data_IF_724886279167
#
_entry.id   IF_724886279167
#
_cell.length_a   1.000
_cell.length_b   1.000
_cell.length_c   1.000
_cell.angle_alpha   90.00
_cell.angle_beta   90.00
_cell.angle_gamma   90.00
#
_symmetry.space_group_name_H-M   'P 1'
#
loop_
_entity.id
_entity.type
_entity.pdbx_description
1 polymer ?
#
# COMPACT_ATOMS: atom_id res chain seq x y z
N UNK A 1 -27.40 -26.27 -4.47
CA UNK A 1 -28.60 -25.92 -5.02
C UNK A 1 -28.38 -25.55 -6.27
N UNK A 2 -28.50 -26.60 -7.20
CA UNK A 2 -28.45 -26.11 -8.51
C UNK A 2 -29.22 -25.03 -9.05
N UNK A 3 -29.24 -23.95 -10.09
CA UNK A 3 -29.85 -23.36 -10.78
C UNK A 3 -30.73 -23.76 -11.56
N UNK A 4 -32.45 -23.66 -11.74
CA UNK A 4 -33.44 -24.20 -12.72
C UNK A 4 -33.60 -23.52 -13.60
N UNK A 5 -32.73 -21.90 -13.68
CA UNK A 5 -32.81 -20.90 -14.87
C UNK A 5 -31.18 -20.55 -15.13
N UNK A 6 -31.09 -20.13 -16.30
CA UNK A 6 -30.19 -19.35 -16.22
C UNK A 6 -29.79 -18.04 -15.38
N UNK A 7 -28.17 -18.49 -14.38
CA UNK A 7 -27.76 -17.48 -13.16
C UNK A 7 -26.82 -17.26 -13.67
N UNK A 8 -26.66 -15.96 -13.39
CA UNK A 8 -25.23 -15.54 -13.33
C UNK A 8 -24.06 -15.55 -12.35
N UNK A 9 -23.35 -16.67 -12.14
CA UNK A 9 -22.49 -16.50 -10.79
C UNK A 9 -20.97 -15.71 -11.00
N UNK A 10 -21.09 -15.09 -9.63
CA UNK A 10 -19.47 -13.66 -9.20
C UNK A 10 -19.05 -14.63 -8.70
N UNK A 11 -17.87 -15.11 -8.79
CA UNK A 11 -16.67 -15.29 -7.48
C UNK A 11 -15.77 -14.40 -7.56
N UNK A 12 -15.32 -14.24 -6.92
CA UNK A 12 -14.03 -13.77 -6.18
C UNK A 12 -12.88 -14.39 -6.01
N UNK A 13 -11.45 -14.83 -6.44
CA UNK A 13 -10.65 -15.74 -6.05
C UNK A 13 -9.42 -14.39 -5.99
N UNK A 14 -8.42 -14.05 -5.03
CA UNK A 14 -7.30 -14.12 -4.52
C UNK A 14 -6.83 -14.30 -3.10
N UNK A 15 -6.27 -13.50 -2.82
CA UNK A 15 -5.40 -14.03 -0.90
C UNK A 15 -6.65 -13.56 -0.68
N UNK A 16 -6.43 -13.88 0.50
CA UNK A 16 -7.95 -13.79 1.25
C UNK A 16 -7.58 -12.64 2.63
N UNK A 17 -8.32 -11.95 3.07
CA UNK A 17 -8.53 -11.14 4.24
C UNK A 17 -7.97 -11.79 5.57
N UNK A 18 -7.88 -11.28 6.64
CA UNK A 18 -8.08 -12.20 8.23
C UNK A 18 -9.92 -12.38 8.76
N UNK A 19 -10.41 -11.76 7.75
CA UNK A 19 -11.73 -12.20 8.15
C UNK A 19 -12.19 -13.37 6.65
N UNK A 20 -11.40 -14.09 5.60
CA UNK A 20 -11.45 -14.73 4.67
C UNK A 20 -12.20 -14.04 3.72
N UNK A 21 -12.60 -12.85 3.52
CA UNK A 21 -13.15 -12.02 2.22
C UNK A 21 -11.56 -11.98 1.29
N UNK A 22 -12.07 -12.25 -0.08
CA UNK A 22 -11.11 -11.40 -0.89
C UNK A 22 -11.45 -10.11 -1.13
N UNK A 23 -10.01 -9.56 -1.07
CA UNK A 23 -9.84 -8.15 -1.18
C UNK A 23 -10.36 -7.43 -2.67
N UNK A 24 -10.19 -6.00 -2.77
CA UNK A 24 -10.36 -5.17 -4.07
C UNK A 24 -9.40 -6.07 -5.19
N UNK A 25 -10.04 -6.42 -6.01
CA UNK A 25 -9.47 -6.85 -7.84
C UNK A 25 -9.31 -5.53 -8.70
N UNK A 26 -8.17 -5.40 -8.95
CA UNK A 26 -8.08 -4.53 -10.40
C UNK A 26 -9.02 -4.42 -11.36
N UNK A 27 -9.24 -3.69 -11.80
CA UNK A 27 -10.23 -3.91 -13.09
C UNK A 27 -10.17 -4.48 -14.53
N UNK A 28 -8.61 -4.84 -14.82
CA UNK A 28 -8.32 -5.67 -15.47
C UNK A 28 -7.98 -7.38 -15.00
N UNK A 29 -8.01 -7.61 -13.22
CA UNK A 29 -8.26 -9.03 -12.78
C UNK A 29 -9.75 -9.18 -13.02
N UNK A 30 -10.15 -9.49 -13.89
CA UNK A 30 -11.34 -10.04 -14.33
C UNK A 30 -11.45 -11.23 -15.20
N UNK A 31 -12.18 -12.28 -15.73
CA UNK A 31 -12.40 -12.87 -16.91
C UNK A 31 -13.40 -11.91 -18.23
N UNK A 32 -12.64 -11.71 -19.32
CA UNK A 32 -12.87 -10.70 -19.59
C UNK A 32 -13.71 -11.81 -21.16
N UNK A 33 -14.15 -13.11 -20.41
CA UNK A 33 -14.60 -14.35 -22.04
C UNK A 33 -15.85 -14.65 -20.97
N UNK A 34 -17.20 -14.35 -22.15
CA UNK A 34 -18.35 -15.70 -20.98
C UNK A 34 -17.72 -16.80 -20.13
N UNK A 35 -17.94 -17.17 -19.36
CA UNK A 35 -17.55 -18.82 -19.04
C UNK A 35 -18.81 -19.05 -18.36
N UNK A 36 -19.73 -20.00 -19.31
CA UNK A 36 -20.90 -20.74 -18.86
C UNK A 36 -20.16 -22.13 -18.26
N UNK A 37 -21.22 -22.43 -17.10
CA UNK A 37 -21.36 -23.64 -16.27
C UNK A 37 -22.37 -24.50 -16.72
N UNK A 38 -22.33 -25.56 -16.99
CA UNK A 38 -23.81 -26.09 -16.95
C UNK A 38 -23.90 -27.08 -15.96
N UNK A 39 -24.79 -27.02 -14.97
CA UNK A 39 -24.93 -27.38 -13.87
C UNK A 39 -25.48 -28.51 -13.67
N UNK A 40 -26.17 -29.04 -14.46
CA UNK A 40 -26.99 -30.16 -15.16
C UNK A 40 -26.40 -31.39 -15.50
N UNK A 41 -25.04 -31.39 -15.96
CA UNK A 41 -23.91 -32.17 -16.76
C UNK A 41 -23.12 -32.84 -15.51
N UNK A 42 -23.78 -34.24 -15.01
CA UNK A 42 -22.96 -35.25 -14.35
C UNK A 42 -21.46 -35.94 -14.42
N UNK A 43 -20.31 -35.96 -13.78
CA UNK A 43 -19.31 -36.40 -14.08
C UNK A 43 -18.49 -35.41 -15.34
N UNK A 44 -18.84 -34.81 -15.87
CA UNK A 44 -17.89 -33.99 -16.33
C UNK A 44 -16.68 -33.49 -15.93
N UNK A 45 -15.61 -33.57 -16.66
CA UNK A 45 -14.43 -33.97 -15.91
C UNK A 45 -13.44 -32.57 -16.87
N UNK A 46 -14.40 -32.07 -17.35
CA UNK A 46 -13.59 -31.19 -18.66
C UNK A 46 -13.48 -29.48 -18.07
N UNK A 47 -13.80 -29.67 -16.74
CA UNK A 47 -12.72 -28.68 -15.87
C UNK A 47 -11.39 -28.13 -16.61
N UNK A 48 -11.18 -27.37 -17.30
CA UNK A 48 -9.89 -26.71 -18.05
C UNK A 48 -8.75 -26.15 -17.25
N UNK A 49 -9.32 -25.21 -16.30
CA UNK A 49 -8.72 -24.86 -15.36
C UNK A 49 -8.59 -25.19 -14.16
N UNK A 50 -7.65 -25.03 -13.43
CA UNK A 50 -7.38 -25.50 -12.32
C UNK A 50 -7.11 -24.65 -11.29
N UNK A 51 -8.00 -24.24 -10.13
CA UNK A 51 -7.98 -23.40 -9.35
C UNK A 51 -6.22 -23.87 -8.51
N UNK A 52 -6.08 -25.14 -8.64
CA UNK A 52 -4.79 -25.25 -8.08
C UNK A 52 -3.15 -25.31 -8.72
N UNK A 53 -3.83 -25.10 -10.13
CA UNK A 53 -2.49 -24.81 -11.25
C UNK A 53 -3.17 -23.51 -11.75
N UNK A 54 -3.03 -22.35 -10.75
CA UNK A 54 -2.59 -20.80 -11.02
C UNK A 54 -1.42 -20.35 -11.52
N UNK A 55 -0.37 -20.20 -12.29
CA UNK A 55 0.33 -20.11 -12.54
C UNK A 55 0.71 -18.89 -11.66
N UNK A 56 2.38 -19.12 -10.70
CA UNK A 56 2.37 -18.34 -10.19
C UNK A 56 2.70 -17.12 -10.08
N UNK A 57 2.13 -16.47 -9.29
CA UNK A 57 1.86 -14.81 -9.34
C UNK A 57 3.34 -14.30 -9.78
N UNK A 58 3.03 -13.59 -11.40
CA UNK A 58 4.02 -13.39 -12.04
C UNK A 58 5.20 -13.10 -11.08
N UNK A 59 6.32 -13.42 -11.14
CA UNK A 59 7.87 -12.79 -10.61
C UNK A 59 8.19 -11.41 -10.97
N UNK A 60 7.25 -10.57 -11.27
CA UNK A 60 7.23 -9.39 -11.26
C UNK A 60 8.05 -8.90 -9.67
N UNK A 61 8.97 -8.10 -10.07
CA UNK A 61 9.81 -7.64 -8.51
C UNK A 61 8.73 -6.29 -7.96
N UNK A 62 8.48 -5.86 -7.00
CA UNK A 62 8.04 -4.87 -6.69
C UNK A 62 9.13 -3.75 -6.84
N UNK A 63 8.33 -2.67 -6.80
CA UNK A 63 9.19 -1.38 -7.13
C UNK A 63 9.61 -1.62 -5.99
N UNK A 64 10.69 -0.29 -5.76
CA UNK A 64 11.76 -0.13 -4.49
C UNK A 64 10.60 0.95 -3.71
N UNK A 65 10.33 0.48 -2.38
CA UNK A 65 9.71 1.38 -1.46
C UNK A 65 10.36 2.54 -1.29
N UNK A 66 10.17 4.21 -1.77
CA UNK A 66 10.39 5.22 -1.37
C UNK A 66 10.84 5.31 0.19
N UNK A 67 11.70 6.29 0.28
CA UNK A 67 12.09 6.65 1.86
C UNK A 67 12.19 7.95 2.09
N UNK A 68 11.45 8.80 3.00
CA UNK A 68 11.17 9.88 3.46
C UNK A 68 11.87 10.35 4.83
N UNK A 69 13.00 10.89 5.16
CA UNK A 69 14.12 11.11 6.14
C UNK A 69 14.33 12.54 6.65
N UNK A 70 13.81 13.64 5.72
CA UNK A 70 14.39 14.65 6.08
C UNK A 70 13.42 16.17 5.52
N UNK A 71 11.62 15.94 6.31
CA UNK A 71 10.63 16.39 5.78
C UNK A 71 10.18 16.07 7.54
N UNK A 72 9.49 17.30 8.24
CA UNK A 72 8.77 17.76 9.17
C UNK A 72 7.22 17.70 8.70
N UNK A 73 6.92 18.11 7.32
CA UNK A 73 5.67 18.19 6.75
C UNK A 73 5.06 16.87 5.81
N UNK A 74 3.97 16.77 5.42
CA UNK A 74 3.78 15.52 4.59
C UNK A 74 2.57 15.86 3.75
N UNK A 75 2.21 15.50 2.85
CA UNK A 75 1.06 15.92 1.90
C UNK A 75 0.53 14.20 2.13
N UNK A 76 -0.48 14.37 2.70
CA UNK A 76 -1.28 12.98 2.41
C UNK A 76 -2.78 12.43 1.83
N UNK A 77 -2.51 11.78 0.63
CA UNK A 77 -3.47 11.78 -0.30
C UNK A 77 -3.52 10.38 -0.72
N UNK A 78 -5.13 9.90 -1.63
CA UNK A 78 -5.04 8.49 -1.77
C UNK A 78 -4.45 8.57 -3.40
N UNK A 79 -4.88 6.97 -3.79
CA UNK A 79 -4.12 6.72 -5.19
C UNK A 79 -4.13 5.29 -5.73
N UNK A 80 -3.98 4.71 -6.61
CA UNK A 80 -4.36 3.49 -7.10
C UNK A 80 -2.72 2.46 -6.21
N UNK A 81 -3.28 1.53 -6.18
CA UNK A 81 -1.88 0.72 -5.39
C UNK A 81 -0.56 0.15 -6.33
N UNK A 82 -0.38 0.01 -7.35
CA UNK A 82 0.12 -0.02 -8.02
C UNK A 82 0.73 -1.57 -8.61
N UNK A 83 -1.13 -2.31 -8.95
CA UNK A 83 -1.03 -3.70 -8.73
C UNK A 83 -0.11 -4.34 -8.57
N UNK A 84 0.48 -5.65 -9.03
CA UNK A 84 1.13 -6.27 -8.69
C UNK A 84 2.69 -6.00 -7.65
N UNK A 85 3.07 -4.85 -8.85
CA UNK A 85 4.53 -3.95 -8.41
C UNK A 85 4.33 -3.32 -7.11
N UNK A 86 3.27 -2.97 -7.11
CA UNK A 86 2.91 -2.00 -5.66
C UNK A 86 2.49 -2.13 -4.20
N UNK A 87 1.49 -1.90 -3.94
CA UNK A 87 1.07 -2.55 -2.45
C UNK A 87 1.67 -3.65 -1.56
N UNK A 88 0.74 -4.69 -2.92
CA UNK A 88 0.51 -6.16 -2.22
C UNK A 88 1.90 -6.69 -2.24
N UNK A 89 2.91 -6.26 -3.21
CA UNK A 89 3.74 -7.36 -2.88
C UNK A 89 4.95 -6.37 -2.32
N UNK A 90 4.66 -5.16 -2.09
CA UNK A 90 5.95 -4.40 -1.22
C UNK A 90 5.27 -5.09 0.65
N UNK A 91 4.27 -4.71 0.27
CA UNK A 91 3.89 -5.27 2.17
C UNK A 91 3.75 -6.61 2.42
N UNK A 92 3.30 -7.58 1.46
CA UNK A 92 3.01 -8.74 1.58
C UNK A 92 1.19 -9.00 1.57
N UNK A 93 0.57 -7.58 1.91
CA UNK A 93 -0.41 -7.63 2.50
C UNK A 93 -1.78 -7.43 1.04
N UNK A 94 -2.91 -8.18 0.93
CA UNK A 94 -4.12 -7.72 0.41
C UNK A 94 -4.49 -6.03 0.40
N UNK A 95 -4.54 -5.30 -0.61
CA UNK A 95 -4.97 -4.06 -0.56
C UNK A 95 -6.42 -4.06 -0.74
N UNK A 96 -7.20 -2.65 -0.54
CA UNK A 96 -8.20 -1.92 -0.74
C UNK A 96 -8.75 -1.65 -2.13
N UNK A 97 -7.51 -1.45 -2.94
CA UNK A 97 -7.59 -1.08 -4.26
C UNK A 97 -7.06 0.06 -4.08
N UNK A 98 -6.96 0.87 -3.47
CA UNK A 98 -6.06 2.48 -2.77
C UNK A 98 -4.94 2.46 -1.88
N UNK A 99 -4.08 3.06 -2.20
CA UNK A 99 -3.19 3.43 -0.81
C UNK A 99 -2.87 5.15 -0.42
N UNK A 100 -2.41 5.24 0.50
CA UNK A 100 -1.51 6.58 0.91
C UNK A 100 -0.47 6.52 -0.07
N UNK A 101 -0.73 7.64 -0.56
CA UNK A 101 0.86 8.65 -1.17
C UNK A 101 0.72 9.95 -0.17
N UNK A 102 1.98 9.36 0.47
CA UNK A 102 2.88 10.52 1.11
C UNK A 102 3.73 11.08 0.18
N UNK A 103 3.82 12.65 0.09
CA UNK A 103 4.73 13.53 -0.87
C UNK A 103 4.66 13.11 -2.06
N UNK A 104 3.89 12.66 -2.76
CA UNK A 104 3.17 11.99 -3.83
C UNK A 104 3.75 10.47 -4.70
N UNK A 105 4.73 9.84 -3.09
CA UNK A 105 5.02 8.55 -3.43
C UNK A 105 3.98 7.46 -2.86
N UNK A 106 4.07 6.37 -3.40
CA UNK A 106 2.69 5.78 -3.05
C UNK A 106 3.91 4.87 -1.65
N UNK A 107 3.28 4.93 -0.29
CA UNK A 107 3.47 4.38 0.70
C UNK A 107 4.92 4.34 1.15
N UNK A 108 5.12 5.49 1.21
CA UNK A 108 6.58 5.49 1.69
C UNK A 108 7.45 4.79 2.19
N UNK A 109 8.37 4.41 3.54
CA UNK A 109 8.80 3.97 5.00
C UNK A 109 9.37 5.95 5.07
N UNK A 110 8.38 6.22 6.57
CA UNK A 110 9.18 7.74 7.09
C UNK A 110 9.86 7.46 8.20
N UNK A 111 11.19 8.48 8.44
CA UNK A 111 11.89 8.07 9.76
C UNK A 111 11.09 9.06 10.20
N UNK A 112 11.19 9.38 11.83
CA UNK A 112 10.29 10.69 12.74
C UNK A 112 11.28 10.52 13.79
N UNK A 113 12.04 11.64 14.44
CA UNK A 113 12.35 11.89 15.62
C UNK A 113 11.51 11.78 17.36
N UNK A 114 12.19 11.08 17.86
CA UNK A 114 11.23 11.49 19.41
C UNK A 114 11.50 12.65 20.02
N UNK A 115 10.35 13.44 20.68
CA UNK A 115 10.32 14.52 21.19
C UNK A 115 10.18 16.03 20.01
N UNK A 116 9.99 15.56 18.70
CA UNK A 116 9.99 16.34 17.47
C UNK A 116 8.16 16.27 17.14
N UNK A 117 7.67 17.61 16.46
CA UNK A 117 6.73 17.52 16.26
C UNK A 117 6.53 17.60 14.50
N UNK A 118 5.77 16.80 13.73
CA UNK A 118 5.24 16.50 12.49
C UNK A 118 4.11 17.48 12.18
N UNK A 119 3.73 17.39 10.67
CA UNK A 119 2.87 17.79 10.61
C UNK A 119 2.29 17.26 9.24
N UNK A 120 1.21 16.27 9.18
CA UNK A 120 0.32 15.69 8.02
C UNK A 120 -0.80 16.78 7.37
N UNK A 121 -0.97 17.22 6.39
CA UNK A 121 -2.29 17.91 5.26
C UNK A 121 -2.63 16.54 4.36
N UNK A 122 -3.51 16.11 5.64
CA UNK A 122 -4.26 14.92 5.09
C UNK A 122 -5.48 15.42 3.78
N UNK A 123 -5.47 14.93 2.86
CA UNK A 123 -6.66 14.63 1.89
C UNK A 123 -7.33 13.78 1.66
N UNK A 124 -7.94 12.49 2.54
CA UNK A 124 -8.47 11.21 2.20
C UNK A 124 -10.28 11.88 1.88
N UNK A 125 -10.74 12.65 2.49
CA UNK A 125 -12.34 13.03 1.64
C UNK A 125 -12.60 12.71 3.42
N UNK A 126 -14.03 13.45 3.61
CA UNK A 126 -14.63 13.87 4.67
C UNK A 126 -15.80 13.51 4.94
N UNK A 127 -16.50 12.32 4.36
CA UNK A 127 -17.64 12.28 4.03
C UNK A 127 -18.70 10.42 4.78
N UNK A 128 -18.89 10.86 5.85
CA UNK A 128 -18.99 9.33 6.63
C UNK A 128 -20.04 8.82 6.12
N UNK A 129 -21.31 9.30 5.50
CA UNK A 129 -22.01 8.48 4.84
C UNK A 129 -22.39 7.84 3.65
N UNK A 130 -20.88 8.12 3.25
CA UNK A 130 -20.36 7.30 2.17
C UNK A 130 -18.89 6.23 2.60
N UNK A 131 -18.94 5.65 3.56
CA UNK A 131 -17.61 4.90 3.90
C UNK A 131 -17.24 4.12 3.21
N UNK A 132 -18.11 3.28 2.75
CA UNK A 132 -18.06 2.19 1.81
C UNK A 132 -19.33 1.48 1.04
N UNK A 133 -20.11 2.36 0.37
CA UNK A 133 -21.14 1.92 -0.63
C UNK A 133 -21.08 1.24 -1.46
N UNK A 134 -20.55 -0.16 -1.65
CA UNK A 134 -20.14 -1.21 -2.17
C UNK A 134 -20.61 -1.21 -3.36
N UNK A 135 -20.39 -0.96 -5.00
CA UNK A 135 -20.86 -1.04 -6.56
C UNK A 135 -21.91 -2.10 -6.28
N UNK A 136 -23.28 -1.24 -6.65
CA UNK A 136 -24.53 -1.36 -7.02
C UNK A 136 -24.39 -1.14 -8.39
N UNK A 137 -24.23 -2.07 -9.23
CA UNK A 137 -24.27 -2.14 -10.98
C UNK A 137 -25.45 -1.83 -11.10
N UNK A 138 -25.52 -0.59 -11.46
CA UNK A 138 -26.47 0.01 -12.15
C UNK A 138 -26.81 0.42 -13.14
N UNK A 139 -26.94 -0.57 -14.44
CA UNK A 139 -26.94 -0.54 -16.07
C UNK A 139 -27.42 0.53 -16.56
N UNK A 140 -28.00 1.80 -15.91
CA UNK A 140 -28.28 3.13 -16.11
C UNK A 140 -27.80 4.62 -15.23
N UNK A 141 -26.79 5.01 -15.75
CA UNK A 141 -25.93 5.90 -14.99
C UNK A 141 -24.76 6.22 -16.13
N UNK A 142 -24.99 7.05 -17.39
CA UNK A 142 -23.30 7.66 -17.49
C UNK A 142 -23.25 9.01 -16.26
N UNK A 143 -22.54 8.39 -15.52
CA UNK A 143 -21.51 9.04 -14.29
C UNK A 143 -21.94 9.23 -12.89
N UNK A 144 -22.67 8.15 -12.31
CA UNK A 144 -22.55 7.10 -11.02
C UNK A 144 -21.36 6.83 -10.23
N UNK A 145 -20.53 8.17 -9.89
CA UNK A 145 -18.88 8.23 -9.78
C UNK A 145 -19.58 7.82 -7.85
N UNK A 146 -19.87 6.54 -7.47
CA UNK A 146 -20.15 6.87 -6.03
C UNK A 146 -18.72 6.02 -5.48
N UNK A 147 -17.94 6.94 -5.62
CA UNK A 147 -16.45 6.47 -4.92
C UNK A 147 -16.24 6.57 -3.44
N UNK A 148 -15.36 5.71 -2.92
CA UNK A 148 -14.61 5.84 -1.35
C UNK A 148 -14.41 6.96 -1.03
N UNK A 149 -15.12 7.85 -0.29
CA UNK A 149 -14.41 9.05 -0.31
C UNK A 149 -13.91 9.61 1.39
N UNK A 150 -14.57 8.86 2.38
CA UNK A 150 -13.83 8.42 4.07
C UNK A 150 -12.82 7.76 4.29
N UNK A 151 -11.24 8.74 3.77
CA UNK A 151 -10.23 7.44 4.18
C UNK A 151 -9.60 8.63 5.38
N UNK A 152 -9.78 8.39 6.51
CA UNK A 152 -9.27 9.40 7.49
C UNK A 152 -8.12 8.95 8.08
N UNK A 153 -7.12 9.78 8.04
CA UNK A 153 -5.41 8.93 8.44
C UNK A 153 -5.32 9.28 9.99
N UNK A 154 -4.59 8.02 10.66
CA UNK A 154 -3.84 8.15 11.74
C UNK A 154 -3.31 7.42 11.71
N UNK A 155 -2.48 7.43 13.06
CA UNK A 155 -0.92 6.92 13.53
C UNK A 155 -1.16 5.35 14.47
N UNK A 156 -0.94 4.61 14.68
CA UNK A 156 -1.09 3.76 15.40
C UNK A 156 -0.17 2.23 15.58
N UNK A 157 0.12 1.64 16.28
CA UNK A 157 0.92 0.06 16.21
C UNK A 157 0.35 -0.93 15.47
N UNK A 158 -0.67 -0.71 14.72
CA UNK A 158 -1.16 -1.27 14.30
C UNK A 158 -0.85 -1.59 12.45
N UNK A 159 -0.13 -2.82 12.09
CA UNK A 159 0.17 -3.01 10.54
C UNK A 159 -1.06 -2.45 9.77
N UNK A 160 -2.31 -3.23 10.18
CA UNK A 160 -3.53 -3.28 8.89
C UNK A 160 -4.57 -1.87 9.25
N UNK A 161 -4.20 -1.44 10.69
CA UNK A 161 -5.03 0.10 10.62
C UNK A 161 -6.19 -0.44 10.52
N UNK A 162 -7.55 0.05 10.49
CA UNK A 162 -9.21 -0.38 9.81
C UNK A 162 -10.04 -0.10 11.41
N UNK A 163 -9.30 0.70 12.56
CA UNK A 163 -9.87 1.03 13.42
C UNK A 163 -11.09 0.94 14.07
N UNK A 164 -12.04 1.81 12.93
CA UNK A 164 -13.14 2.01 12.88
C UNK A 164 -14.24 0.88 12.38
N UNK A 165 -13.61 -0.14 11.82
CA UNK A 165 -13.73 -1.24 11.91
C UNK A 165 -13.96 -2.80 12.48
N UNK A 166 -13.14 -2.31 13.61
CA UNK A 166 -12.63 -3.04 14.51
C UNK A 166 -13.44 -3.23 15.75
N UNK A 167 -14.11 -3.98 16.36
CA UNK A 167 -14.73 -4.58 17.68
C UNK A 167 -13.87 -4.08 18.91
N UNK A 168 -14.75 -3.99 20.02
CA UNK A 168 -14.00 -3.02 21.37
C UNK A 168 -12.22 -4.16 21.61
N UNK A 169 -12.73 -5.65 21.65
CA UNK A 169 -11.58 -6.34 21.89
C UNK A 169 -10.44 -5.97 21.35
N UNK A 170 -11.03 -5.81 19.85
CA UNK A 170 -9.82 -5.29 18.56
C UNK A 170 -9.42 -4.00 18.43
N UNK A 171 -9.84 -3.24 18.71
CA UNK A 171 -9.61 -1.86 19.49
C UNK A 171 -8.64 -1.35 20.24
N UNK A 172 -9.15 -2.55 21.99
CA UNK A 172 -8.13 -2.26 23.01
C UNK A 172 -6.71 -2.82 22.65
N UNK A 173 -6.28 -3.52 21.56
CA UNK A 173 -5.01 -4.08 21.42
C UNK A 173 -4.27 -2.95 20.67
N UNK A 174 -5.06 -1.72 19.56
CA UNK A 174 -4.68 -1.01 18.85
C UNK A 174 -4.50 -0.05 19.92
N UNK A 175 -2.93 0.71 19.76
CA UNK A 175 -2.82 1.59 20.75
C UNK A 175 -2.51 2.86 19.62
N UNK A 176 -3.16 4.14 19.40
CA UNK A 176 -2.98 5.40 18.97
C UNK A 176 -2.59 6.41 19.06
N UNK A 177 -1.13 6.82 18.22
CA UNK A 177 -0.13 7.55 18.42
C UNK A 177 -0.72 9.55 18.44
N UNK A 178 -1.82 9.34 17.18
CA UNK A 178 -2.12 10.37 16.43
C UNK A 178 -3.57 9.86 15.52
N UNK A 179 -4.49 11.37 15.48
CA UNK A 179 -5.44 11.29 14.41
C UNK A 179 -6.39 10.71 14.72
N UNK A 180 -7.01 10.42 16.25
CA UNK A 180 -8.07 9.83 16.96
C UNK A 180 -8.38 10.54 17.68
N UNK A 181 -9.98 11.21 18.56
CA UNK A 181 -10.13 11.41 19.40
C UNK A 181 -11.29 11.17 20.11
N UNK A 182 -11.68 10.70 21.40
CA UNK A 182 -12.80 10.25 21.93
C UNK A 182 -14.11 11.43 22.17
N UNK A 183 -15.36 11.40 22.10
CA UNK A 183 -16.74 12.20 22.06
C UNK A 183 -16.58 11.85 23.76
N UNK A 184 -17.85 13.05 24.06
CA UNK A 184 -17.83 13.16 25.49
C UNK A 184 -18.71 11.50 25.72
N UNK A 185 -18.94 10.65 25.43
CA UNK A 185 -19.31 8.97 25.46
C UNK A 185 -17.92 8.34 25.75
N UNK A 186 -16.95 8.62 25.22
CA UNK A 186 -15.67 7.36 24.96
C UNK A 186 -15.98 7.22 23.15
N UNK A 187 -16.58 7.31 22.69
CA UNK A 187 -16.49 6.76 21.30
C UNK A 187 -15.65 7.45 20.27
N UNK A 188 -14.91 6.52 19.92
CA UNK A 188 -13.12 7.26 19.16
C UNK A 188 -13.88 7.56 17.78
N UNK A 189 -13.48 8.74 16.96
CA UNK A 189 -13.63 9.27 16.27
C UNK A 189 -12.49 9.90 15.45
N UNK A 190 -11.84 10.10 13.79
CA UNK A 190 -11.10 10.12 13.46
C UNK A 190 -11.19 12.01 13.42
N UNK A 191 -9.87 12.40 13.67
CA UNK A 191 -9.65 14.00 13.40
C UNK A 191 -9.05 14.65 12.03
N UNK A 192 -8.71 13.86 11.56
CA UNK A 192 -8.21 13.50 9.89
C UNK A 192 -8.45 13.45 8.81
N UNK A 193 -8.95 13.80 7.97
CA UNK A 193 -9.68 13.17 7.30
C UNK A 193 -9.61 14.35 5.65
N UNK A 194 -10.23 15.40 5.96
CA UNK A 194 -9.74 16.59 5.11
C UNK A 194 -10.89 16.61 3.26
N UNK A 195 -10.91 17.14 2.93
CA UNK A 195 -10.76 16.70 1.19
C UNK A 195 -10.86 15.96 0.56
N UNK A 196 -11.46 15.44 -0.18
CA UNK A 196 -10.48 14.60 -1.06
C UNK A 196 -9.88 14.78 -2.11
N UNK A 197 -8.73 14.00 -1.92
CA UNK A 197 -7.72 14.09 -3.43
C UNK A 197 -7.15 13.00 -3.64
N UNK A 198 -7.29 12.68 -4.81
CA UNK A 198 -7.05 11.12 -5.33
C UNK A 198 -6.06 11.09 -6.34
N UNK A 199 -4.98 10.73 -6.56
CA UNK A 199 -4.19 10.35 -7.91
C UNK A 199 -4.93 9.77 -9.14
N UNK A 200 -5.28 9.67 -10.18
CA UNK A 200 -6.38 8.99 -11.22
C UNK A 200 -5.28 8.42 -11.72
N UNK A 201 -5.58 7.26 -12.38
CA UNK A 201 -5.11 6.68 -13.79
C UNK A 201 -5.56 7.54 -15.29
N UNK A 202 -5.04 7.77 -15.56
CA UNK A 202 -4.84 8.42 -16.89
C UNK A 202 -5.14 7.52 -18.39
N UNK A 203 -4.02 6.52 -17.58
CA UNK A 203 -3.88 5.43 -18.89
C UNK A 203 -4.73 4.11 -18.65
N UNK A 204 -5.22 3.38 -19.98
CA UNK A 204 -5.86 1.92 -19.41
C UNK A 204 -4.90 0.88 -19.40
N UNK A 205 -3.74 1.44 -19.59
CA UNK A 205 -2.66 0.20 -19.21
C UNK A 205 -2.86 -0.68 -17.94
N UNK A 206 -1.95 -2.10 -17.98
CA UNK A 206 -1.71 -2.52 -16.69
C UNK A 206 -0.87 -1.86 -16.07
N UNK A 207 -0.87 -1.49 -14.41
CA UNK A 207 0.86 -1.01 -13.82
C UNK A 207 1.69 -2.06 -13.90
N UNK A 208 1.73 -3.30 -14.05
CA UNK A 208 2.36 -3.91 -14.08
C UNK A 208 3.62 -3.79 -15.31
N UNK A 209 2.89 -3.50 -16.35
CA UNK A 209 4.04 -2.76 -17.76
C UNK A 209 4.79 -1.75 -16.97
N UNK A 210 4.84 -0.89 -16.23
CA UNK A 210 6.07 0.55 -15.70
C UNK A 210 7.00 -0.46 -14.67
N UNK A 211 8.52 -0.78 -15.13
CA UNK A 211 9.67 -1.10 -14.57
C UNK A 211 9.93 -0.50 -13.06
N UNK A 212 9.40 0.80 -13.32
CA UNK A 212 9.79 1.66 -11.88
C UNK A 212 8.17 2.37 -11.45
N UNK A 213 8.31 2.74 -10.60
CA UNK A 213 6.78 3.83 -9.85
C UNK A 213 6.90 5.04 -10.37
N UNK A 214 8.30 5.45 -10.48
CA UNK A 214 8.32 7.02 -11.51
C UNK A 214 7.77 7.23 -12.60
N UNK A 215 7.82 6.14 -13.46
CA UNK A 215 6.86 6.23 -15.19
C UNK A 215 5.73 5.62 -15.21
N UNK A 216 5.23 5.02 -13.53
CA UNK A 216 4.09 4.77 -13.39
C UNK A 216 3.29 5.95 -13.11
N UNK A 217 3.76 6.31 -12.43
CA UNK A 217 3.25 8.03 -11.67
C UNK A 217 3.53 9.23 -12.84
N UNK A 218 4.31 8.90 -13.67
CA UNK A 218 3.52 10.12 -14.54
C UNK A 218 2.35 9.89 -15.55
N UNK A 219 2.02 8.78 -15.39
CA UNK A 219 0.63 8.31 -16.16
C UNK A 219 -0.62 8.58 -15.00
N UNK A 220 -0.70 9.31 -13.81
CA UNK A 220 -1.34 9.65 -12.84
C UNK A 220 -1.73 11.27 -12.74
N UNK A 221 -2.96 11.80 -12.55
CA UNK A 221 -3.67 12.81 -12.66
C UNK A 221 -4.06 12.90 -10.86
N UNK A 222 -3.27 14.42 -10.65
CA UNK A 222 -4.17 14.83 -9.15
C UNK A 222 -5.79 15.22 -9.53
N UNK A 223 -6.66 14.49 -8.65
CA UNK A 223 -8.09 14.90 -8.82
C UNK A 223 -8.24 15.45 -7.03
N UNK A 224 -9.04 16.60 -7.38
CA UNK A 224 -9.07 17.00 -5.69
C UNK A 224 -10.51 17.63 -5.73
N UNK A 225 -11.85 17.12 -4.55
CA UNK A 225 -13.17 17.96 -4.40
C UNK A 225 -12.98 19.54 -4.01
N UNK A 226 -13.77 20.13 -4.12
CA UNK A 226 -14.03 21.33 -3.33
C UNK A 226 -13.46 21.21 -1.66
N UNK A 227 -12.82 22.27 -1.02
CA UNK A 227 -13.01 21.95 0.30
C UNK A 227 -11.67 22.13 0.54
N UNK A 228 -11.14 21.88 1.93
CA UNK A 228 -9.88 22.39 2.78
C UNK A 228 -9.51 21.06 2.67
N UNK A 229 -7.96 20.49 3.65
CA UNK A 229 -7.26 19.68 3.70
C UNK A 229 -7.41 19.85 5.47
N UNK A 230 -6.93 18.69 5.78
CA UNK A 230 -7.37 18.53 7.11
C UNK A 230 -5.89 18.68 7.77
N UNK A 231 -5.59 19.01 9.06
CA UNK A 231 -3.96 18.89 9.58
C UNK A 231 -3.61 17.58 10.64
N UNK A 232 -3.16 16.76 10.78
CA UNK A 232 -2.78 15.98 11.94
C UNK A 232 -1.45 16.40 12.37
N UNK A 233 -1.31 16.66 14.10
CA UNK A 233 0.15 17.54 14.11
C UNK A 233 0.45 16.51 15.07
N UNK A 234 1.23 15.71 15.24
CA UNK A 234 2.31 15.03 15.90
C UNK A 234 3.18 14.74 16.61
N UNK A 235 3.13 14.97 17.43
CA UNK A 235 4.35 14.95 18.78
C UNK A 235 4.78 13.87 18.81
N UNK A 236 6.26 13.25 18.83
CA UNK A 236 6.88 11.64 18.65
C UNK A 236 6.93 12.17 20.04
N UNK A 237 5.91 10.91 21.14
CA UNK A 237 6.57 10.56 22.72
C UNK A 237 7.44 9.98 22.41
N UNK A 238 8.66 10.00 23.65
CA UNK A 238 9.75 9.29 23.88
C UNK A 238 9.53 8.04 23.75
N UNK A 239 8.50 7.33 24.87
CA UNK A 239 7.76 6.15 24.74
C UNK A 239 7.03 5.51 23.60
N UNK A 240 7.30 6.06 22.58
CA UNK A 240 6.64 5.71 20.81
C UNK A 240 7.33 4.73 20.41
N UNK A 241 7.38 3.18 20.50
CA UNK A 241 8.03 2.16 19.75
C UNK A 241 8.69 2.75 18.42
N UNK A 242 10.09 2.10 18.14
CA UNK A 242 10.65 2.05 16.87
C UNK A 242 9.99 2.09 15.54
N UNK A 243 8.78 1.63 15.78
CA UNK A 243 8.36 1.29 14.40
C UNK A 243 6.63 1.36 15.28
N UNK A 244 5.54 2.38 14.02
CA UNK A 244 4.71 2.10 14.07
C UNK A 244 4.28 2.72 12.51
N UNK A 245 2.97 2.76 12.11
CA UNK A 245 2.24 2.79 11.20
C UNK A 245 1.08 3.80 10.88
N UNK A 246 1.37 4.47 9.83
CA UNK A 246 0.15 5.36 9.39
C UNK A 246 -0.47 5.28 8.45
N UNK A 247 -1.86 4.65 9.14
CA UNK A 247 -2.81 4.09 8.48
C UNK A 247 -4.22 4.74 8.26
N UNK A 248 -5.17 4.15 7.31
CA UNK A 248 -7.05 4.65 7.29
C UNK A 248 -7.46 4.53 8.11
N UNK A 249 -8.08 5.11 9.37
CA UNK A 249 -9.27 4.63 10.01
C UNK A 249 -10.18 3.65 10.12
N UNK A 250 -10.76 4.19 8.48
CA UNK A 250 -12.03 3.24 8.03
C UNK A 250 -11.77 2.14 7.42
N UNK A 251 -10.48 1.90 6.67
CA UNK A 251 -10.19 0.76 5.59
C UNK A 251 -9.10 -0.25 6.58
N UNK A 252 -8.62 -1.01 6.51
CA UNK A 252 -7.58 -1.66 6.80
C UNK A 252 -6.76 -1.58 5.56
N UNK A 253 -5.08 -1.80 5.09
CA UNK A 253 -3.88 -2.17 4.25
C UNK A 253 -4.15 -1.15 3.31
N UNK A 254 -4.41 0.51 3.78
CA UNK A 254 -4.18 1.45 2.93
C UNK A 254 -2.71 1.98 3.72
N UNK A 255 -1.90 2.30 4.61
CA UNK A 255 -0.68 2.95 4.85
C UNK A 255 0.28 1.83 5.02
N UNK A 256 0.96 2.43 5.67
CA UNK A 256 2.79 1.80 6.24
C UNK A 256 3.80 2.32 6.81
N UNK A 257 4.55 1.59 6.91
CA UNK A 257 5.69 2.12 8.16
C UNK A 257 6.33 3.59 8.53
N UNK A 258 6.21 4.10 9.63
CA UNK A 258 6.74 4.99 10.14
C UNK A 258 7.95 4.57 11.29
N UNK A 259 9.37 4.80 10.54
CA UNK A 259 10.16 4.21 11.44
C UNK A 259 10.76 5.45 12.51
N UNK A 260 10.79 5.38 14.16
CA UNK A 260 10.90 6.42 15.13
C UNK A 260 12.14 5.96 15.56
N UNK A 261 13.19 7.00 15.39
CA UNK A 261 14.36 7.06 16.03
C UNK A 261 14.56 8.16 17.49
N UNK A 262 15.90 8.07 18.09
CA UNK A 262 16.09 8.86 19.24
C UNK A 262 16.51 10.31 18.47
N UNK A 263 16.00 11.21 19.10
CA UNK A 263 16.52 13.01 18.94
C UNK A 263 17.75 12.30 18.37
N UNK A 264 18.33 13.40 17.53
CA UNK A 264 19.54 13.95 16.49
C UNK A 264 20.51 12.51 15.89
N UNK A 265 19.16 11.50 15.89
CA UNK A 265 19.57 10.49 14.68
C UNK A 265 20.38 10.95 13.59
N UNK A 266 21.37 10.82 13.45
CA UNK A 266 22.48 10.65 12.09
C UNK A 266 22.23 9.77 11.43
N UNK A 267 21.57 9.54 9.85
CA UNK A 267 21.36 8.60 9.17
C UNK A 267 22.98 8.95 8.70
N UNK A 268 23.25 7.55 8.83
CA UNK A 268 24.76 7.10 8.50
C UNK A 268 24.81 6.85 7.21
N UNK A 269 24.84 7.76 6.35
CA UNK A 269 25.11 7.69 5.11
C UNK A 269 25.98 6.86 4.58
N UNK A 270 25.74 5.36 4.68
CA UNK A 270 26.87 4.47 3.29
C UNK A 270 27.20 5.22 2.34
N UNK A 271 27.78 6.68 2.47
CA UNK A 271 29.14 6.54 1.55
C UNK A 271 29.76 4.62 1.23
N UNK A 272 29.37 4.37 -0.11
CA UNK A 272 29.76 2.93 -0.43
C UNK A 272 31.28 3.66 -0.96
N UNK A 273 32.26 4.14 -0.23
CA UNK A 273 33.71 4.67 -0.40
C UNK A 273 33.90 3.36 -1.67
N UNK A 274 34.50 3.45 -2.66
CA UNK A 274 34.81 2.82 -3.71
C UNK A 274 36.51 2.60 -3.23
N UNK A 275 36.60 1.11 -2.69
CA UNK A 275 37.79 0.91 -1.94
C UNK A 275 38.38 0.20 -3.95
N UNK A 276 39.68 1.62 -3.93
CA UNK A 276 39.88 1.07 -5.40
C UNK A 276 41.15 -0.10 -5.03
N UNK A 277 41.05 -1.50 -5.25
CA UNK A 277 41.92 -2.63 -5.04
C UNK A 277 43.73 -1.66 -5.55
N UNK A 278 43.93 -1.46 -4.74
CA UNK A 278 45.90 -1.50 -4.89
C UNK A 278 46.17 -2.84 -5.51
N UNK A 279 46.29 -2.59 -6.48
CA UNK A 279 47.32 -3.79 -7.28
C UNK A 279 48.57 -3.99 -6.91
N UNK A 280 49.49 -4.77 -6.21
CA UNK A 280 50.41 -5.16 -5.74
C UNK A 280 51.55 -5.48 -6.42
N UNK A 281 52.00 -5.25 -7.15
CA UNK A 281 52.69 -4.85 -8.13
C UNK A 281 54.32 -6.21 -7.63
N UNK A 282 54.12 -7.28 -7.70
CA UNK A 282 55.15 -7.90 -7.32
C UNK A 282 56.03 -8.18 -8.75
N UNK A 283 57.77 -7.35 -8.36
CA UNK A 283 58.47 -7.65 -9.07
C UNK A 283 59.29 -9.05 -8.67
N UNK A 284 59.12 -10.12 -9.87
CA UNK A 284 60.12 -11.70 -9.18
C UNK A 284 61.11 -10.81 -9.86
N UNK A 285 62.19 -10.89 -9.61
CA UNK A 285 63.61 -10.89 -9.70
C UNK A 285 64.32 -12.58 -10.14
N UNK A 286 64.37 -12.77 -11.46
CA UNK A 286 64.76 -14.24 -11.69
C UNK A 286 66.21 -14.04 -11.44
N UNK A 287 67.22 -14.32 -10.10
CA UNK A 287 68.72 -14.92 -10.38
C UNK A 287 68.55 -16.23 -10.98
N UNK A 288 68.71 -15.68 -12.51
CA UNK A 288 69.57 -17.29 -12.71
C UNK A 288 71.17 -17.73 -12.76
N UNK A 289 71.40 -18.12 -11.49
CA UNK A 289 72.81 -19.61 -11.57
C UNK A 289 72.87 -20.50 -12.15
N UNK A 290 73.69 -20.15 -13.39
CA UNK A 290 73.79 -21.11 -14.06
C UNK A 290 75.57 -21.76 -13.59
N UNK A 291 75.94 -22.66 -12.83
CA UNK A 291 76.67 -23.50 -12.42
C UNK A 291 77.05 -24.76 -13.23
N UNK A 292 78.07 -24.88 -13.59
CA UNK A 292 78.51 -26.53 -13.87
C UNK A 292 79.14 -25.85 -15.67
N UNK A 293 80.25 -26.59 -16.25
CA UNK A 293 81.44 -27.00 -15.69
C UNK A 293 81.78 -27.41 -16.90
N UNK A 294 83.89 -27.55 -16.13
CA UNK A 294 84.65 -27.27 -17.33
C UNK A 294 85.64 -26.72 -18.07
#
# INVERSE_FOLDING_TARGET
MIPETETSVIAAIGPLNARGEANAHERFDKTTEDIRIDFTSRNVHECTNSLYNIPDSSDLKPWTPAVINDKDTFSARIGPTGAKRGYSQITGSSSWGIAWYINDLLIPEITVERGQTYTFIVEGGNDPSNPARQVIFSFAVTSLKLYYMYHPFYITNSPEGGFGQKNKDEQEQQMIFAGVKEDSKGYPYPTAAGRYCEWVRTTVDNADNYETFNDFFKTLELKCDMGEPAKLVWTVEESTPNLVYYQCYTHNNLGWKIHVVDAGYRLQKNDVSQVLPTFAILLTSTVAVFLFSR
#
